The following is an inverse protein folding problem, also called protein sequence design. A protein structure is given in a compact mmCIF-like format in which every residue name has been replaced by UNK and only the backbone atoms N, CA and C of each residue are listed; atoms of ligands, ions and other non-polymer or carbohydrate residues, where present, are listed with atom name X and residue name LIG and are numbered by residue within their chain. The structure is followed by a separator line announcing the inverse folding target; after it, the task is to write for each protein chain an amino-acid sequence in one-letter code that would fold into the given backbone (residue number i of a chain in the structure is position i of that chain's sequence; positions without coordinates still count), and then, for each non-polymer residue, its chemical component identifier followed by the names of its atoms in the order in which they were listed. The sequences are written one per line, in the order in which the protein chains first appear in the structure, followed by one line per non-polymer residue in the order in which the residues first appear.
data_IF_864655071922
#
_entry.id   IF_864655071922
#
_cell.length_a   1.000
_cell.length_b   1.000
_cell.length_c   1.000
_cell.angle_alpha   90.00
_cell.angle_beta   90.00
_cell.angle_gamma   90.00
#
_symmetry.space_group_name_H-M   'P 1'
#
loop_
_entity.id
_entity.type
_entity.pdbx_description
1 polymer ?
#
# COMPACT_ATOMS: atom_id res chain seq x y z
N UNK A 1 4.97 5.29 0.16
CA UNK A 1 4.62 5.18 2.15
C UNK A 1 5.84 3.62 2.32
N UNK A 2 6.29 3.29 3.72
CA UNK A 2 7.43 1.96 3.16
C UNK A 2 5.84 0.82 3.10
N UNK A 3 7.08 0.02 3.00
CA UNK A 3 5.74 -1.76 2.85
C UNK A 3 5.14 -2.09 4.11
N UNK A 4 6.04 -2.57 4.93
CA UNK A 4 5.71 -2.92 6.44
C UNK A 4 4.30 -2.16 7.04
N UNK A 5 4.37 -0.91 6.56
CA UNK A 5 3.07 0.55 7.14
C UNK A 5 2.20 -0.10 6.38
N UNK A 6 2.43 -0.08 4.82
CA UNK A 6 1.12 -0.52 4.26
C UNK A 6 0.38 -1.59 4.38
N UNK A 7 1.48 -2.41 4.56
CA UNK A 7 0.87 -3.98 5.22
C UNK A 7 0.55 -3.65 6.26
N UNK A 8 0.44 -2.88 7.31
CA UNK A 8 -0.30 -2.88 8.73
C UNK A 8 -1.54 -2.11 8.29
N UNK A 9 -1.62 -0.80 7.50
CA UNK A 9 -3.07 -0.24 6.99
C UNK A 9 -3.71 -1.52 6.44
N UNK A 10 -3.77 -2.76 5.70
CA UNK A 10 -4.25 -3.60 4.69
C UNK A 10 -4.47 -4.47 5.87
N UNK A 11 -4.19 -4.57 7.15
CA UNK A 11 -4.51 -5.56 8.00
C UNK A 11 -5.66 -4.88 9.11
N UNK A 12 -5.31 -3.59 8.79
CA UNK A 12 -6.55 -2.79 9.45
C UNK A 12 -7.98 -3.07 8.76
N UNK A 13 -8.09 -2.65 7.28
CA UNK A 13 -8.96 -3.52 6.79
C UNK A 13 -9.22 -4.74 6.56
N UNK A 14 -8.68 -5.29 7.10
CA UNK A 14 -8.80 -6.98 6.91
C UNK A 14 -9.28 -7.02 8.43
N UNK A 15 -8.51 -6.29 9.42
CA UNK A 15 -9.57 -6.55 10.84
C UNK A 15 -10.74 -6.13 10.78
N UNK A 16 -11.24 -5.35 10.36
CA UNK A 16 -12.54 -4.34 9.70
C UNK A 16 -13.59 -4.81 9.38
N UNK A 17 -12.52 -5.66 8.37
CA UNK A 17 -13.26 -6.75 7.23
C UNK A 17 -14.50 -7.48 8.25
N UNK A 18 -15.55 -8.00 7.28
CA UNK A 18 -16.63 -8.95 8.08
C UNK A 18 -15.84 -10.71 8.20
N UNK A 19 -16.36 -10.68 9.66
CA UNK A 19 -16.02 -12.23 9.85
C UNK A 19 -15.93 -13.69 9.36
N UNK A 20 -16.96 -13.59 7.99
CA UNK A 20 -17.50 -14.87 7.17
C UNK A 20 -16.27 -14.79 6.55
N UNK A 21 -15.96 -13.65 5.88
CA UNK A 21 -14.36 -13.77 5.25
C UNK A 21 -13.01 -14.35 5.65
N UNK A 22 -12.87 -15.69 5.25
CA UNK A 22 -11.70 -16.43 5.27
C UNK A 22 -10.53 -15.83 4.94
N UNK A 23 -9.65 -16.19 6.17
CA UNK A 23 -8.39 -15.14 6.11
C UNK A 23 -8.21 -14.02 5.50
N UNK A 24 -9.24 -13.04 6.29
CA UNK A 24 -9.96 -11.36 5.78
C UNK A 24 -8.18 -10.84 6.90
N UNK A 25 -7.32 -11.36 7.45
CA UNK A 25 -6.64 -10.02 7.76
C UNK A 25 -5.12 -10.52 6.82
N UNK A 26 -4.74 -12.20 6.79
CA UNK A 26 -3.99 -12.26 5.48
C UNK A 26 -4.42 -11.77 4.03
N UNK A 27 -5.55 -11.14 3.82
CA UNK A 27 -6.02 -10.97 2.32
C UNK A 27 -6.01 -9.28 2.69
N UNK A 28 -6.11 -9.22 3.57
CA UNK A 28 -6.03 -7.00 4.21
C UNK A 28 -4.08 -6.99 3.85
N UNK A 29 -3.44 -7.53 4.60
CA UNK A 29 -2.02 -7.55 4.77
C UNK A 29 -1.74 -7.91 2.85
N UNK A 30 -1.60 -9.02 2.60
CA UNK A 30 -1.17 -8.99 1.10
C UNK A 30 -1.47 -8.25 0.37
N UNK A 31 -2.83 -7.80 0.16
CA UNK A 31 -3.21 -6.57 -0.72
C UNK A 31 -2.81 -5.12 -0.61
N UNK A 32 -2.72 -4.58 0.71
CA UNK A 32 -2.52 -3.86 1.02
C UNK A 32 -0.80 -3.43 0.81
N UNK A 33 0.05 -4.17 1.08
CA UNK A 33 1.45 -4.46 0.62
C UNK A 33 1.85 -4.40 -0.75
N UNK A 34 0.51 -5.10 -2.08
CA UNK A 34 0.66 -5.60 -3.16
C UNK A 34 1.71 -4.69 -4.19
N UNK A 35 1.09 -3.34 -4.38
CA UNK A 35 1.87 -2.05 -4.82
C UNK A 35 3.45 -2.32 -4.63
N UNK A 36 3.57 -2.35 -3.37
CA UNK A 36 5.20 -2.01 -3.23
C UNK A 36 6.10 -2.99 -3.45
N UNK A 37 5.73 -4.66 -3.57
CA UNK A 37 6.36 -5.57 -3.80
C UNK A 37 6.96 -5.40 -5.82
N UNK A 38 6.51 -4.10 -6.12
CA UNK A 38 7.24 -3.67 -7.68
C UNK A 38 8.27 -2.89 -6.78
N UNK A 39 7.86 -1.84 -6.13
CA UNK A 39 9.55 -1.46 -5.27
C UNK A 39 10.49 -2.13 -4.76
N UNK A 40 9.84 -2.83 -4.24
CA UNK A 40 11.26 -4.36 -3.23
C UNK A 40 12.31 -4.66 -4.32
N UNK A 41 11.70 -5.39 -5.32
CA UNK A 41 11.77 -6.37 -6.28
C UNK A 41 12.67 -5.67 -7.65
N UNK A 42 12.06 -4.46 -8.31
CA UNK A 42 12.52 -4.02 -9.23
C UNK A 42 13.38 -2.64 -9.01
N UNK A 43 12.40 -1.57 -7.87
CA UNK A 43 13.04 -0.34 -8.11
C UNK A 43 14.51 0.17 -7.62
N UNK A 44 14.47 -0.65 -6.15
CA UNK A 44 15.07 -0.45 -4.80
C UNK A 44 16.55 -1.38 -5.21
N UNK A 45 16.50 -2.26 -5.98
CA UNK A 45 17.31 -3.19 -6.49
C UNK A 45 17.83 -3.05 -7.43
N UNK A 46 17.31 -2.20 -8.54
CA UNK A 46 18.38 -1.66 -9.82
C UNK A 46 18.65 -0.32 -9.40
N UNK A 47 18.24 0.51 -8.94
CA UNK A 47 19.01 1.59 -8.42
C UNK A 47 19.81 1.53 -7.28
N UNK A 48 19.91 0.14 -6.34
CA UNK A 48 21.06 0.16 -5.47
C UNK A 48 22.02 -0.14 -6.15
N UNK A 49 22.04 -1.14 -7.01
CA UNK A 49 23.31 -2.17 -8.11
C UNK A 49 23.88 -0.52 -9.05
N UNK A 50 23.04 0.59 -9.60
CA UNK A 50 23.57 1.54 -10.31
C UNK A 50 24.24 2.09 -9.15
N UNK A 51 23.76 2.74 -8.08
CA UNK A 51 24.56 3.54 -7.13
C UNK A 51 26.04 2.60 -6.33
N UNK A 52 26.10 1.41 -6.43
CA UNK A 52 27.44 0.34 -6.45
C UNK A 52 27.43 0.08 -4.87
N UNK A 53 26.20 -0.32 -4.23
CA UNK A 53 25.72 -0.90 -2.84
C UNK A 53 26.32 -1.92 -3.17
N UNK A 54 27.03 -3.00 -2.12
CA UNK A 54 27.54 -4.01 -1.67
C UNK A 54 25.88 -5.00 -1.75
N UNK A 55 25.01 -4.33 -1.21
CA UNK A 55 23.72 -5.60 -1.06
C UNK A 55 23.47 -4.02 -1.82
N UNK A 56 22.70 -4.86 -3.55
CA UNK A 56 21.85 -3.60 -4.15
C UNK A 56 20.58 -3.50 -4.05
N UNK A 57 20.30 -2.32 -2.60
CA UNK A 57 18.69 -1.89 -2.26
C UNK A 57 19.52 -0.33 -2.14
N UNK A 58 18.43 0.48 -2.95
CA UNK A 58 18.54 2.01 -2.70
C UNK A 58 17.86 2.35 -1.42
N UNK A 59 18.45 3.43 -1.09
CA UNK A 59 18.60 4.67 0.25
C UNK A 59 17.84 6.00 -0.51
N UNK A 60 17.50 6.79 0.59
CA UNK A 60 16.70 7.94 -0.23
C UNK A 60 17.64 8.76 -0.98
N UNK A 61 19.19 9.13 -0.77
CA UNK A 61 20.24 9.38 -1.82
C UNK A 61 20.03 9.29 -2.69
N UNK A 62 19.84 7.92 -2.40
CA UNK A 62 20.29 7.24 -4.48
C UNK A 62 18.89 7.70 -5.87
N UNK A 63 17.86 7.97 -4.66
CA UNK A 63 17.22 8.48 -5.81
C UNK A 63 17.23 9.60 -5.87
N UNK A 64 18.31 11.06 -5.34
CA UNK A 64 18.48 12.06 -5.52
C UNK A 64 20.02 11.88 -6.60
N UNK A 65 20.40 11.13 -6.21
CA UNK A 65 21.76 11.04 -7.26
C UNK A 65 21.55 10.51 -8.49
N UNK A 66 20.32 9.14 -8.70
CA UNK A 66 20.38 8.85 -9.73
C UNK A 66 18.89 9.11 -10.25
N UNK A 67 18.47 10.38 -10.87
CA UNK A 67 17.34 10.62 -11.41
C UNK A 67 16.57 10.11 -12.32
N UNK A 68 17.68 9.27 -13.46
CA UNK A 68 17.50 8.83 -14.53
C UNK A 68 16.52 7.38 -13.94
N UNK A 69 16.50 7.21 -13.24
CA UNK A 69 15.50 6.05 -12.25
C UNK A 69 14.04 6.21 -13.05
N UNK A 70 13.58 7.58 -13.02
CA UNK A 70 12.39 7.88 -13.27
C UNK A 70 11.73 7.84 -15.27
N UNK A 71 12.76 7.47 -15.83
CA UNK A 71 12.65 7.17 -17.24
C UNK A 71 12.65 5.53 -17.39
N UNK A 72 13.33 5.13 -16.24
CA UNK A 72 13.49 3.04 -16.32
C UNK A 72 11.87 2.37 -16.14
N UNK A 73 12.30 1.45 -17.09
CA UNK A 73 10.75 0.65 -16.89
C UNK A 73 10.64 0.02 -15.46
N UNK A 74 11.48 -0.03 -14.42
CA UNK A 74 11.17 -0.75 -12.79
C UNK A 74 10.48 0.59 -12.49
N UNK A 75 10.52 1.76 -12.57
CA UNK A 75 10.10 3.08 -12.15
C UNK A 75 8.46 2.86 -12.95
N UNK A 76 8.16 2.73 -13.78
CA UNK A 76 6.93 2.80 -14.27
C UNK A 76 6.36 1.03 -13.86
N UNK A 77 6.79 0.56 -14.30
CA UNK A 77 6.25 -0.63 -13.08
C UNK A 77 5.57 -0.48 -11.86
N UNK A 78 5.93 0.82 -10.63
CA UNK A 78 5.92 1.33 -9.71
C UNK A 78 4.57 2.52 -10.04
N UNK A 79 4.84 2.89 -10.94
CA UNK A 79 3.59 4.19 -11.04
C UNK A 79 2.24 2.91 -12.12
N UNK A 80 2.49 2.04 -12.57
CA UNK A 80 1.25 0.91 -12.60
C UNK A 80 1.09 0.48 -11.55
N UNK A 81 1.64 -0.16 -10.86
CA UNK A 81 0.89 -0.06 -9.92
C UNK A 81 -0.04 0.31 -8.80
N UNK A 82 0.83 1.27 -8.63
CA UNK A 82 0.08 3.02 -8.28
C UNK A 82 -0.79 3.81 -8.38
N UNK A 83 -1.10 2.99 -9.55
CA UNK A 83 -2.26 3.68 -10.46
C UNK A 83 -3.72 3.98 -10.29
N UNK A 84 -4.38 4.35 -9.79
CA UNK A 84 -6.02 4.31 -9.46
C UNK A 84 -6.49 3.88 -10.41
N UNK A 85 -5.62 4.06 -11.65
CA UNK A 85 -6.60 3.54 -13.52
C UNK A 85 -6.41 1.95 -13.17
N UNK A 86 -5.12 1.51 -12.49
CA UNK A 86 -4.59 -0.11 -13.08
C UNK A 86 -5.36 -0.61 -11.73
N UNK A 87 -5.84 0.11 -10.35
CA UNK A 87 -6.61 -0.98 -9.66
C UNK A 87 -7.77 -0.77 -10.19
N UNK A 88 -8.42 0.53 -10.85
CA UNK A 88 -10.38 0.29 -11.45
C UNK A 88 -10.29 -0.71 -12.38
N UNK A 89 -9.36 -1.16 -13.06
CA UNK A 89 -9.08 -2.09 -14.21
C UNK A 89 -9.15 -3.36 -13.55
N UNK A 90 -8.01 -3.53 -12.74
CA UNK A 90 -7.77 -5.06 -11.93
C UNK A 90 -8.55 -5.31 -11.09
N UNK A 91 -9.22 -4.67 -10.12
CA UNK A 91 -10.00 -4.77 -8.85
C UNK A 91 -11.35 -4.90 -8.94
N UNK A 92 -11.78 -3.64 -9.82
CA UNK A 92 -13.31 -3.13 -9.72
C UNK A 92 -13.79 -4.19 -10.43
N UNK A 93 -13.54 -5.00 -11.70
CA UNK A 93 -14.34 -5.86 -12.23
C UNK A 93 -14.64 -7.22 -11.73
N UNK A 94 -14.18 -7.34 -10.28
CA UNK A 94 -14.18 -8.45 -9.24
C UNK A 94 -14.92 -8.06 -8.10
N UNK A 95 -15.36 -7.23 -7.94
CA UNK A 95 -15.76 -6.80 -6.72
C UNK A 95 -17.29 -6.94 -5.88
N UNK A 96 -18.59 -7.68 -7.16
CA UNK A 96 -19.53 -8.32 -7.07
C UNK A 96 -19.00 -9.69 -7.21
N UNK A 97 -17.61 -10.16 -7.16
CA UNK A 97 -18.04 -12.09 -7.09
C UNK A 97 -17.85 -12.17 -4.90
N UNK A 98 -17.05 -11.59 -4.74
CA UNK A 98 -17.38 -12.24 -3.37
C UNK A 98 -16.43 -11.54 -1.87
N UNK A 99 -16.94 -11.28 -0.77
CA UNK A 99 -16.48 -10.52 0.43
C UNK A 99 -14.97 -10.07 0.50
N UNK A 100 -14.25 -11.47 0.00
CA UNK A 100 -13.15 -11.49 -0.42
C UNK A 100 -12.30 -10.65 -1.72
N UNK A 101 -12.69 -10.85 -2.57
CA UNK A 101 -12.70 -9.82 -3.74
C UNK A 101 -12.92 -8.42 -3.25
N UNK A 102 -14.08 -7.72 -2.20
CA UNK A 102 -13.79 -6.50 -1.84
C UNK A 102 -13.46 -5.66 -0.79
N UNK A 103 -13.16 -6.90 0.10
CA UNK A 103 -12.03 -7.02 0.75
C UNK A 103 -10.20 -6.40 0.32
N UNK A 104 -9.77 -7.56 -0.87
CA UNK A 104 -8.82 -7.05 -1.49
C UNK A 104 -8.74 -5.88 -2.00
N UNK A 105 -9.94 -5.41 -2.79
CA UNK A 105 -10.08 -4.63 -3.38
C UNK A 105 -9.86 -2.97 -2.98
N UNK A 106 -10.64 -3.29 -1.46
CA UNK A 106 -10.29 -2.00 -0.28
C UNK A 106 -8.78 -2.09 0.26
N UNK A 107 -8.25 -3.16 0.25
CA UNK A 107 -6.92 -3.22 0.89
C UNK A 107 -6.00 -2.27 0.16
N UNK A 108 -6.44 -2.60 -1.13
CA UNK A 108 -5.02 -2.34 -2.28
C UNK A 108 -5.28 -0.35 -2.40
N UNK A 109 -7.07 -0.30 -2.80
CA UNK A 109 -7.53 0.93 -2.86
C UNK A 109 -6.71 1.85 -1.05
N UNK A 110 -6.90 1.44 0.08
CA UNK A 110 -6.32 1.77 1.08
C UNK A 110 -4.72 2.07 1.21
N UNK A 111 -3.69 1.48 0.37
CA UNK A 111 -2.75 1.56 0.03
C UNK A 111 -2.22 2.98 -1.12
N UNK A 112 -3.21 3.10 -2.03
CA UNK A 112 -2.93 3.51 -3.33
C UNK A 112 -3.50 5.50 -2.48
N UNK A 113 -4.52 5.53 -1.32
CA UNK A 113 -5.11 6.44 -0.48
C UNK A 113 -3.88 7.23 0.03
N UNK A 114 -3.39 6.04 0.86
CA UNK A 114 -1.96 6.34 1.97
C UNK A 114 -0.79 6.90 0.89
N UNK A 115 -1.04 6.81 0.07
CA UNK A 115 0.09 7.23 -0.81
C UNK A 115 0.04 8.28 -1.29
N UNK A 116 -1.73 8.80 -1.81
CA UNK A 116 -1.61 10.09 -1.97
C UNK A 116 -0.72 11.36 -1.57
N UNK A 117 -0.68 11.27 -0.27
CA UNK A 117 -0.23 12.54 0.74
C UNK A 117 1.64 12.32 0.62
N UNK A 118 2.08 10.87 0.18
CA UNK A 118 2.93 10.79 0.80
C UNK A 118 4.20 10.25 -0.20
N UNK A 119 3.60 10.94 -1.72
CA UNK A 119 4.77 11.14 -2.89
C UNK A 119 4.24 13.08 -3.19
N UNK A 120 5.62 13.31 -3.35
CA UNK A 120 5.99 14.30 -3.89
C UNK A 120 6.97 15.20 -4.89
N UNK A 121 6.86 16.29 -5.65
CA UNK A 121 7.64 16.76 -6.83
C UNK A 121 8.32 15.66 -7.98
N UNK A 122 8.80 15.45 -8.34
CA UNK A 122 9.66 14.91 -9.36
C UNK A 122 9.14 13.31 -8.88
N UNK A 123 9.03 13.19 -7.47
CA UNK A 123 8.52 11.36 -7.22
C UNK A 123 6.90 11.39 -7.01
N UNK A 124 6.46 12.57 -7.20
CA UNK A 124 4.98 12.10 -7.04
C UNK A 124 4.08 11.11 -7.60
N UNK A 125 3.13 10.73 -6.95
CA UNK A 125 2.12 9.98 -8.14
C UNK A 125 1.62 10.22 -9.19
N UNK A 126 1.26 9.19 -9.92
CA UNK A 126 0.19 9.74 -11.46
C UNK A 126 -0.70 8.46 -10.90
N UNK A 127 -1.64 9.20 -11.00
CA UNK A 127 -3.07 8.23 -9.68
C UNK A 127 -3.61 7.98 -11.17
N UNK A 128 -3.45 8.72 -13.12
CA UNK A 128 -4.09 8.26 -13.97
C UNK A 128 -2.60 7.75 -15.25
N UNK A 129 -1.83 7.29 -14.52
CA UNK A 129 -0.71 6.29 -15.52
C UNK A 129 -1.35 5.54 -16.43
N UNK A 130 -0.69 5.74 -17.82
CA UNK A 130 -0.04 6.47 -18.11
C UNK A 130 -0.23 8.14 -18.64
N UNK A 131 -1.30 8.84 -17.87
CA UNK A 131 -1.52 9.89 -18.88
C UNK A 131 -0.89 10.77 -17.59
N UNK A 132 0.12 11.61 -18.34
CA UNK A 132 1.38 12.24 -17.29
C UNK A 132 0.48 13.37 -16.85
N UNK A 133 0.17 12.93 -15.60
CA UNK A 133 -0.08 14.10 -14.56
C UNK A 133 0.22 13.62 -13.16
N UNK A 134 1.10 14.16 -12.67
CA UNK A 134 2.06 14.36 -11.49
C UNK A 134 0.73 14.92 -10.46
N UNK A 135 0.47 14.46 -9.39
CA UNK A 135 -0.16 14.33 -7.98
C UNK A 135 1.01 14.69 -7.33
N UNK A 136 0.81 16.11 -6.34
CA UNK A 136 1.80 16.31 -5.53
C UNK A 136 1.34 16.58 -4.12
N UNK A 137 1.75 15.45 -3.42
CA UNK A 137 1.67 15.30 -2.23
C UNK A 137 2.10 16.17 -0.91
N UNK A 138 2.67 15.67 -0.01
CA UNK A 138 2.73 16.31 1.52
C UNK A 138 4.10 16.41 1.85
N UNK A 139 4.73 15.07 1.63
CA UNK A 139 6.21 14.74 2.23
C UNK A 139 6.15 13.51 1.30
N UNK A 140 7.48 13.31 1.16
CA UNK A 140 8.23 12.25 0.23
C UNK A 140 8.58 11.19 0.62
N UNK A 141 8.02 9.77 1.05
CA UNK A 141 8.70 9.04 1.62
C UNK A 141 9.50 7.98 0.72
N UNK A 142 9.70 8.43 -0.52
CA UNK A 142 11.16 7.39 -1.15
C UNK A 142 12.83 8.33 -0.19
N UNK A 143 12.44 9.58 0.22
CA UNK A 143 13.36 10.07 0.43
C UNK A 143 13.75 9.75 2.24
N UNK A 144 12.68 9.14 2.54
CA UNK A 144 13.17 8.93 4.22
C UNK A 144 14.12 7.85 4.87
N UNK A 145 14.80 8.11 5.43
CA UNK A 145 15.90 7.54 6.76
C UNK A 145 14.99 6.65 7.72
N UNK A 146 15.68 5.72 8.01
CA UNK A 146 15.46 4.88 9.28
C UNK A 146 14.16 5.36 10.18
N UNK A 147 14.34 6.18 10.42
CA UNK A 147 14.05 7.14 11.37
C UNK A 147 12.07 7.01 11.56
N UNK A 148 12.00 8.02 10.67
CA UNK A 148 10.45 8.44 10.11
C UNK A 148 9.71 6.94 9.55
N UNK A 149 10.85 5.65 8.98
CA UNK A 149 10.03 4.89 8.57
C UNK A 149 9.80 3.79 10.02
N UNK A 150 10.61 4.03 10.97
CA UNK A 150 10.37 3.34 12.14
C UNK A 150 8.86 4.08 12.90
N UNK A 151 8.94 5.34 12.89
CA UNK A 151 7.62 5.95 13.49
C UNK A 151 6.70 5.60 12.55
N UNK A 152 6.44 5.16 11.35
CA UNK A 152 5.03 5.35 10.54
C UNK A 152 4.87 3.93 11.27
N UNK A 153 5.80 2.58 11.43
CA UNK A 153 5.49 1.26 11.12
C UNK A 153 4.94 1.43 12.89
N UNK A 154 5.68 1.64 13.42
CA UNK A 154 5.31 1.37 14.93
C UNK A 154 4.15 2.54 15.21
N UNK A 155 3.50 3.39 14.99
CA UNK A 155 2.08 4.75 14.91
C UNK A 155 1.64 3.81 14.43
N UNK A 156 1.13 2.99 13.04
CA UNK A 156 0.47 2.24 12.10
C UNK A 156 0.08 1.06 13.55
N UNK A 157 1.06 0.54 13.69
CA UNK A 157 0.70 -1.04 14.80
C UNK A 157 -0.25 -0.63 15.78
N UNK A 158 -0.02 0.44 16.11
CA UNK A 158 -0.42 1.22 17.40
C UNK A 158 -1.66 1.13 17.01
N UNK A 159 -2.32 1.93 16.68
CA UNK A 159 -3.87 2.02 15.06
C UNK A 159 -4.14 0.39 15.45
N UNK A 160 -3.62 -0.24 14.77
CA UNK A 160 -3.79 -1.71 14.57
C UNK A 160 -4.64 -2.31 16.00
N UNK A 161 -3.69 -1.90 16.66
CA UNK A 161 -4.04 -2.85 17.90
C UNK A 161 -5.54 -2.04 18.89
N UNK A 162 -5.31 -0.46 18.67
CA UNK A 162 -6.73 0.26 18.75
C UNK A 162 -7.56 -0.29 17.97
N UNK A 163 -7.70 -0.27 16.59
CA UNK A 163 -8.79 -1.13 15.98
C UNK A 163 -9.20 -2.15 16.65
N UNK A 164 -8.70 -3.49 16.72
CA UNK A 164 -8.45 -4.57 17.06
C UNK A 164 -9.39 -4.59 18.18
N UNK A 165 -9.36 -3.45 19.24
CA UNK A 165 -9.72 -3.36 20.47
C UNK A 165 -10.98 -3.01 20.44
N UNK A 166 -11.08 -2.01 19.44
CA UNK A 166 -13.00 -1.78 19.12
C UNK A 166 -13.22 -2.76 18.03
N UNK A 167 -12.77 -3.30 17.56
CA UNK A 167 -13.53 -4.28 16.44
C UNK A 167 -14.48 -5.51 17.39
N UNK A 168 -13.94 -5.54 19.05
CA UNK A 168 -14.62 -6.27 19.57
C UNK A 168 -16.40 -6.12 19.75
N UNK A 169 -15.75 -4.81 19.52
CA UNK A 169 -17.41 -3.89 20.27
C UNK A 169 -18.17 -3.94 19.38
N UNK A 170 -17.46 -3.05 18.21
CA UNK A 170 -18.72 -3.21 16.74
C UNK A 170 -18.77 -4.28 16.08
N UNK A 171 -19.99 -4.79 16.09
CA UNK A 171 -20.09 -5.91 14.82
C UNK A 171 -21.00 -5.70 13.49
N UNK A 172 -20.50 -6.24 12.44
CA UNK A 172 -21.10 -5.67 10.81
C UNK A 172 -22.48 -6.46 11.35
N UNK A 173 -24.05 -6.04 10.48
CA UNK A 173 -24.81 -6.36 10.27
C UNK A 173 -25.01 -7.96 9.94
N UNK A 174 -23.68 -8.71 9.15
CA UNK A 174 -23.93 -9.79 8.83
C UNK A 174 -23.25 -10.91 10.00
N UNK A 175 -22.69 -10.05 10.95
CA UNK A 175 -22.64 -10.83 12.50
C UNK A 175 -23.26 -10.85 13.53
N UNK A 176 -24.53 -9.80 13.79
CA UNK A 176 -25.31 -9.59 14.67
C UNK A 176 -26.45 -10.95 14.04
N UNK A 177 -26.74 -11.54 13.25
CA UNK A 177 -27.75 -12.68 12.80
C UNK A 177 -27.51 -13.88 13.60
N UNK A 178 -26.13 -13.85 13.49
CA UNK A 178 -25.82 -15.19 13.62
C UNK A 178 -25.48 -15.22 15.50
N UNK A 179 -25.64 -14.21 16.37
CA UNK A 179 -25.41 -14.08 17.72
C UNK A 179 -26.97 -14.66 18.50
N UNK A 180 -28.24 -14.19 17.42
CA UNK A 180 -29.05 -14.74 18.04
C UNK A 180 -30.10 -15.75 17.16
N UNK A 181 -29.51 -17.29 16.96
CA UNK A 181 -30.51 -17.99 16.26
C UNK A 181 -32.00 -18.62 17.10
N UNK A 182 -32.99 -18.17 16.27
CA UNK A 182 -34.26 -18.06 16.62
C UNK A 182 -34.36 -19.37 17.16
#
# INVERSE_FOLDING_TARGET
MDTATHALVGLICGELGPKDIKHRHLIGLGFGMLPDITNVIFVHPYLGWLAGHTIPFAGGQDFLDFPEILDHWTYHAWLLSHSLLFWAIAFLPFWKRSGAAKLAAVAYASHLIADIPSHTGIYGLEPFYPIPYIFDGWFDAWLWGPVPIALSIVTTALLYVVVRQLRKQYLWPSERTLQHPS
#
